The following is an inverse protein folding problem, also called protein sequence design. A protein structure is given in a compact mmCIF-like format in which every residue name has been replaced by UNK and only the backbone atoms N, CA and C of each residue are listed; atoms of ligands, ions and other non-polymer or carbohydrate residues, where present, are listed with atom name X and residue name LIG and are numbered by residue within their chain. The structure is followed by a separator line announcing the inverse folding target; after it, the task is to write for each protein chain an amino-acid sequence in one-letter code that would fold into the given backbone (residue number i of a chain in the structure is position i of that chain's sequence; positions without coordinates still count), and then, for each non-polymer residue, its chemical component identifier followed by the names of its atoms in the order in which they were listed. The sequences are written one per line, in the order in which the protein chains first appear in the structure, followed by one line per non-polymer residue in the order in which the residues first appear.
data_IF_644495061958
#
_entry.id   IF_644495061958
#
_cell.length_a   1.000
_cell.length_b   1.000
_cell.length_c   1.000
_cell.angle_alpha   90.00
_cell.angle_beta   90.00
_cell.angle_gamma   90.00
#
_symmetry.space_group_name_H-M   'P 1'
#
loop_
_entity.id
_entity.type
_entity.pdbx_description
1 polymer ?
#
# COMPACT_ATOMS: atom_id res chain seq x y z
N UNK A 1 21.37 -15.85 8.45
CA UNK A 1 20.93 -15.38 7.44
C UNK A 1 19.39 -15.83 6.89
N UNK A 2 18.70 -15.21 6.39
CA UNK A 2 17.68 -15.57 6.45
C UNK A 2 17.61 -16.52 5.16
N UNK A 3 16.97 -17.40 5.08
CA UNK A 3 16.61 -18.35 4.49
C UNK A 3 16.02 -18.17 2.81
N UNK A 4 16.35 -18.24 1.38
CA UNK A 4 15.51 -17.64 0.61
C UNK A 4 14.19 -17.71 0.28
N UNK A 5 13.73 -18.94 1.11
CA UNK A 5 12.17 -19.00 0.93
C UNK A 5 11.25 -17.97 1.75
N UNK A 6 12.48 -18.02 3.24
CA UNK A 6 11.56 -16.68 4.06
C UNK A 6 11.68 -15.85 3.26
N UNK A 7 12.88 -15.29 2.57
CA UNK A 7 12.44 -14.06 1.96
C UNK A 7 11.22 -13.89 0.68
N UNK A 8 11.09 -14.90 -0.25
CA UNK A 8 10.06 -14.77 -1.03
C UNK A 8 8.65 -14.99 -0.49
N UNK A 9 8.41 -15.92 0.73
CA UNK A 9 7.26 -15.32 1.87
C UNK A 9 6.48 -13.98 2.13
N UNK A 10 7.85 -13.49 2.28
CA UNK A 10 7.86 -12.43 2.58
C UNK A 10 7.52 -10.98 1.95
N UNK A 11 7.84 -11.34 0.72
CA UNK A 11 7.65 -10.83 -0.90
C UNK A 11 5.97 -11.04 -1.22
N UNK A 12 5.63 -12.15 -1.16
CA UNK A 12 4.22 -12.44 -1.49
C UNK A 12 3.09 -11.91 0.04
N UNK A 13 3.81 -11.84 0.74
CA UNK A 13 2.72 -11.02 1.72
C UNK A 13 2.99 -9.63 1.40
N UNK A 14 4.13 -8.85 1.42
CA UNK A 14 4.21 -8.11 0.91
C UNK A 14 3.47 -7.16 -0.63
N UNK A 15 3.67 -8.13 -1.35
CA UNK A 15 2.81 -8.07 -2.59
C UNK A 15 1.01 -7.87 -2.05
N UNK A 16 0.69 -8.82 -1.66
CA UNK A 16 -0.58 -8.81 -1.20
C UNK A 16 -1.00 -7.73 -0.43
N UNK A 17 -0.21 -7.02 0.70
CA UNK A 17 -0.63 -6.07 1.65
C UNK A 17 -0.55 -4.61 0.38
N UNK A 18 0.11 -4.72 -0.06
CA UNK A 18 0.15 -3.95 -1.43
C UNK A 18 -0.99 -3.34 -1.88
N UNK A 19 -1.49 -4.54 -2.37
CA UNK A 19 -3.26 -4.77 -3.19
C UNK A 19 -4.08 -4.95 -2.65
N UNK A 20 -4.09 -4.77 -1.29
CA UNK A 20 -5.06 -4.55 -0.07
C UNK A 20 -5.29 -3.07 -0.17
N UNK A 21 -3.72 -2.80 -0.07
CA UNK A 21 -3.84 -1.10 0.19
C UNK A 21 -4.51 -0.26 -0.84
N UNK A 22 -3.96 -0.49 -2.38
CA UNK A 22 -4.35 0.29 -3.46
C UNK A 22 -5.74 0.17 -3.33
N UNK A 23 -6.66 -1.07 -3.25
CA UNK A 23 -7.93 -1.15 -3.28
C UNK A 23 -8.63 -0.49 -2.10
N UNK A 24 -7.90 -0.45 -1.04
CA UNK A 24 -8.75 0.76 0.37
C UNK A 24 -8.16 2.73 -0.50
N UNK A 25 -7.48 3.13 -0.91
CA UNK A 25 -6.91 3.90 -1.89
C UNK A 25 -8.35 4.52 -2.74
N UNK A 26 -8.91 3.10 -3.45
CA UNK A 26 -9.84 2.94 -4.67
C UNK A 26 -11.03 3.73 -3.75
N UNK A 27 -11.52 3.16 -2.84
CA UNK A 27 -12.82 2.64 -2.19
C UNK A 27 -12.64 4.28 -1.63
N UNK A 28 -11.74 4.67 -1.05
CA UNK A 28 -11.54 5.96 -0.91
C UNK A 28 -11.64 7.18 -1.04
N UNK A 29 -11.29 7.38 -2.27
CA UNK A 29 -11.39 8.25 -3.39
C UNK A 29 -12.86 7.94 -4.23
N UNK A 30 -13.64 7.36 -4.07
CA UNK A 30 -15.22 6.98 -4.34
C UNK A 30 -16.08 7.33 -3.06
N UNK A 31 -15.54 6.79 -2.21
CA UNK A 31 -16.18 7.77 -0.89
C UNK A 31 -15.97 9.27 -0.92
N UNK A 32 -14.56 9.83 -1.33
CA UNK A 32 -14.79 11.36 -1.38
C UNK A 32 -15.88 11.94 -2.31
N UNK A 33 -15.85 11.36 -3.69
CA UNK A 33 -16.52 11.94 -5.13
C UNK A 33 -18.01 11.83 -4.89
N UNK A 34 -18.28 11.08 -3.48
CA UNK A 34 -19.76 10.68 -3.46
C UNK A 34 -19.86 11.43 -2.54
N UNK A 35 -19.09 11.90 -1.53
CA UNK A 35 -19.26 13.35 -0.32
C UNK A 35 -19.62 14.41 -0.73
N UNK A 36 -18.21 14.53 -1.99
CA UNK A 36 -18.29 15.95 -2.52
C UNK A 36 -19.80 15.85 -3.42
N UNK A 37 -20.68 14.90 -4.06
CA UNK A 37 -21.51 15.21 -4.80
C UNK A 37 -22.79 15.50 -3.95
N UNK A 38 -22.95 14.88 -2.45
CA UNK A 38 -23.76 15.41 -1.37
C UNK A 38 -23.48 16.30 -0.70
N UNK A 39 -22.40 17.18 -1.16
CA UNK A 39 -22.51 18.48 -0.47
C UNK A 39 -21.66 18.12 0.96
N UNK A 40 -21.10 16.90 1.21
CA UNK A 40 -20.68 16.86 2.83
C UNK A 40 -18.98 17.72 2.78
N UNK A 41 -18.78 17.74 4.05
CA UNK A 41 -16.91 18.04 4.13
C UNK A 41 -16.00 17.08 4.05
N UNK A 42 -15.61 16.99 2.75
CA UNK A 42 -14.45 15.69 2.70
C UNK A 42 -12.93 16.08 3.15
N UNK A 43 -12.85 17.27 3.83
CA UNK A 43 -11.39 17.38 4.71
C UNK A 43 -10.86 16.38 5.74
N UNK A 44 -11.29 15.39 6.22
CA UNK A 44 -10.90 14.12 7.06
C UNK A 44 -11.05 12.87 6.18
N UNK A 45 -11.90 13.07 5.11
CA UNK A 45 -12.02 11.98 4.07
C UNK A 45 -10.95 11.77 3.33
N UNK A 46 -10.26 13.50 2.67
CA UNK A 46 -8.96 13.39 2.17
C UNK A 46 -7.38 13.45 3.17
N UNK A 47 -7.55 13.99 3.98
CA UNK A 47 -6.33 13.69 5.30
C UNK A 47 -6.37 12.22 5.25
N UNK A 48 -7.13 11.35 5.59
CA UNK A 48 -7.31 9.78 5.60
C UNK A 48 -6.56 9.10 4.00
N UNK A 49 -7.20 9.68 2.70
CA UNK A 49 -6.17 9.12 1.94
C UNK A 49 -5.15 9.77 1.27
N UNK A 50 -4.40 10.51 2.38
CA UNK A 50 -2.89 10.84 2.00
C UNK A 50 -2.05 10.13 3.27
N UNK A 51 -3.05 9.78 4.18
CA UNK A 51 -2.22 8.38 4.83
C UNK A 51 -1.93 7.44 4.37
N UNK A 52 -3.04 6.91 3.74
CA UNK A 52 -3.35 5.79 3.12
C UNK A 52 -1.96 5.53 2.01
N UNK A 53 -2.08 7.25 1.26
CA UNK A 53 -0.80 6.87 -0.35
C UNK A 53 0.33 6.74 0.39
N UNK A 54 0.86 7.79 1.79
CA UNK A 54 2.28 7.76 2.55
C UNK A 54 2.42 6.27 3.13
N UNK A 55 1.36 5.12 3.63
CA UNK A 55 1.27 3.72 4.21
C UNK A 55 2.06 3.31 2.94
N UNK A 56 0.95 3.06 1.62
CA UNK A 56 1.30 2.10 0.27
C UNK A 56 2.88 2.52 0.09
N UNK A 57 3.01 4.07 -0.16
CA UNK A 57 4.61 3.98 -0.68
C UNK A 57 5.59 3.40 0.16
N UNK A 58 5.51 3.59 1.40
CA UNK A 58 5.86 2.54 2.45
C UNK A 58 6.21 1.74 1.83
N UNK A 59 5.08 0.76 2.05
CA UNK A 59 5.18 -0.70 2.03
C UNK A 59 5.67 -0.79 0.37
N UNK A 60 5.53 -0.03 -0.63
CA UNK A 60 6.19 -0.25 -1.97
C UNK A 60 7.81 -0.15 -1.36
N UNK A 61 8.56 0.73 -0.85
CA UNK A 61 9.95 0.44 -0.02
C UNK A 61 10.35 -0.42 0.40
N UNK A 62 9.20 -1.05 1.45
CA UNK A 62 9.77 -2.65 1.86
C UNK A 62 9.77 -3.69 0.97
N UNK A 63 8.69 -3.70 0.12
CA UNK A 63 9.11 -5.02 -1.17
C UNK A 63 10.42 -4.56 -2.19
N UNK A 64 10.53 -3.64 -2.47
CA UNK A 64 11.67 -3.32 -3.31
C UNK A 64 13.20 -3.43 -2.61
N UNK A 65 12.54 -3.44 -1.59
CA UNK A 65 14.25 -3.76 0.25
C UNK A 65 14.19 -5.11 -0.20
N UNK A 66 12.95 -6.40 0.39
CA UNK A 66 12.98 -7.14 -0.17
C UNK A 66 13.34 -8.14 -1.76
N UNK A 67 12.75 -7.33 -2.91
CA UNK A 67 13.57 -7.64 -4.09
C UNK A 67 14.86 -7.63 -4.45
N UNK A 68 15.83 -6.61 -3.89
CA UNK A 68 17.10 -6.03 -3.50
C UNK A 68 17.94 -6.85 -3.32
N UNK A 69 17.36 -7.97 -2.02
CA UNK A 69 17.80 -8.76 -1.18
C UNK A 69 18.13 -9.77 -1.83
N UNK A 70 16.83 -10.27 -2.45
CA UNK A 70 16.89 -11.50 -2.96
C UNK A 70 18.02 -11.71 -4.64
N UNK A 71 18.19 -10.23 -4.93
CA UNK A 71 18.99 -10.27 -6.35
C UNK A 71 20.18 -10.59 -6.38
N UNK A 72 20.66 -9.89 -4.94
CA UNK A 72 22.01 -10.10 -4.54
C UNK A 72 22.58 -11.35 -3.89
N UNK A 73 21.75 -12.32 -3.54
CA UNK A 73 21.85 -13.35 -3.26
C UNK A 73 21.34 -14.43 -4.71
N UNK A 74 22.55 -14.85 -5.16
CA UNK A 74 21.91 -15.85 -6.66
C UNK A 74 21.77 -17.38 -5.53
#
# INVERSE_FOLDING_TARGET
MMDPEMERQHLAEAERDIAEGERRITNQLCLIEQMRRDGHDVTEAEKLLDLLRKTLDAWYGHRDAILQNLERRP
#
